data_IF_477487929894
#
_entry.id   IF_477487929894
#
_cell.length_a   1.000
_cell.length_b   1.000
_cell.length_c   1.000
_cell.angle_alpha   90.00
_cell.angle_beta   90.00
_cell.angle_gamma   90.00
#
_symmetry.space_group_name_H-M   'P 1'
#
loop_
_entity.id
_entity.type
_entity.pdbx_description
1 polymer ?
#
# COMPACT_ATOMS: atom_id res chain seq x y z
N UNK A 1 50.04 -16.95 -34.75
CA UNK A 1 49.14 -15.92 -34.21
C UNK A 1 48.29 -14.86 -34.61
N UNK A 2 49.35 -14.29 -35.77
CA UNK A 2 48.56 -13.01 -36.57
C UNK A 2 47.18 -13.23 -37.17
N UNK A 3 47.02 -14.21 -37.72
CA UNK A 3 46.09 -14.66 -38.46
C UNK A 3 44.64 -14.31 -37.60
N UNK A 4 44.32 -14.70 -36.55
CA UNK A 4 43.46 -15.35 -35.51
C UNK A 4 43.45 -14.14 -34.95
N UNK A 5 44.38 -12.71 -34.44
CA UNK A 5 43.93 -11.60 -34.73
C UNK A 5 43.07 -10.72 -35.53
N UNK A 6 43.49 -11.05 -36.93
CA UNK A 6 42.36 -9.98 -37.67
C UNK A 6 41.18 -10.72 -38.01
N UNK A 7 40.84 -12.21 -37.54
CA UNK A 7 39.71 -12.45 -37.35
C UNK A 7 38.92 -11.90 -36.15
N UNK A 8 39.62 -11.97 -34.78
CA UNK A 8 39.12 -11.31 -33.76
C UNK A 8 38.67 -9.81 -34.28
N UNK A 9 39.48 -8.73 -34.78
CA UNK A 9 39.04 -7.08 -35.79
C UNK A 9 37.73 -7.30 -36.67
N UNK A 10 37.76 -8.23 -37.18
CA UNK A 10 37.00 -8.28 -38.05
C UNK A 10 35.25 -8.56 -37.35
N UNK A 11 35.44 -9.29 -36.42
CA UNK A 11 34.26 -9.79 -35.29
C UNK A 11 33.71 -7.84 -34.55
N UNK A 12 34.80 -7.21 -34.16
CA UNK A 12 34.31 -6.05 -33.09
C UNK A 12 33.93 -4.91 -34.17
N UNK A 13 33.86 -4.93 -35.94
CA UNK A 13 33.32 -4.20 -36.38
C UNK A 13 31.38 -4.32 -37.06
N UNK A 14 31.37 -5.54 -36.37
CA UNK A 14 29.58 -5.73 -36.73
C UNK A 14 28.83 -6.01 -35.36
N UNK A 15 29.24 -5.51 -34.40
CA UNK A 15 28.80 -4.87 -33.18
C UNK A 15 27.68 -3.92 -33.23
N UNK A 16 26.51 -3.85 -33.88
CA UNK A 16 25.94 -2.81 -33.83
C UNK A 16 25.72 -2.91 -32.30
N UNK A 17 25.57 -1.65 -31.60
CA UNK A 17 25.26 -0.76 -30.50
C UNK A 17 23.60 -1.19 -30.63
N UNK A 18 22.56 -1.61 -29.58
CA UNK A 18 21.35 -1.47 -29.97
C UNK A 18 21.28 0.07 -29.72
N UNK A 19 20.35 0.63 -31.02
CA UNK A 19 19.99 1.96 -31.25
C UNK A 19 18.71 1.57 -29.99
N UNK A 20 19.04 2.78 -28.93
CA UNK A 20 18.13 3.22 -28.17
C UNK A 20 16.84 3.56 -29.09
N UNK A 21 15.48 1.82 -29.28
CA UNK A 21 14.48 2.87 -30.05
C UNK A 21 13.86 3.78 -29.28
N UNK A 22 13.20 4.83 -30.11
CA UNK A 22 12.49 6.24 -29.94
C UNK A 22 11.55 5.94 -28.55
N UNK A 23 11.81 7.04 -27.61
CA UNK A 23 11.20 7.02 -26.38
C UNK A 23 9.63 7.30 -27.03
N UNK A 24 8.41 5.98 -27.06
CA UNK A 24 7.37 6.71 -27.02
C UNK A 24 6.53 7.10 -26.02
N UNK A 25 5.03 7.22 -25.61
CA UNK A 25 4.16 7.45 -24.58
C UNK A 25 3.80 5.80 -24.29
N UNK A 26 3.85 4.91 -25.28
CA UNK A 26 3.94 3.47 -24.71
C UNK A 26 4.76 2.77 -23.74
N UNK A 27 5.91 3.38 -24.13
CA UNK A 27 6.92 2.85 -23.59
C UNK A 27 7.42 3.50 -22.30
N UNK A 28 7.08 4.77 -22.17
CA UNK A 28 7.13 5.35 -20.53
C UNK A 28 5.89 4.74 -19.60
N UNK A 29 4.59 4.66 -20.35
CA UNK A 29 3.29 3.77 -19.89
C UNK A 29 3.26 2.82 -19.12
N UNK A 30 4.11 1.63 -19.65
CA UNK A 30 4.32 0.07 -19.97
C UNK A 30 4.84 -0.20 -18.15
N UNK A 31 5.32 1.00 -17.36
CA UNK A 31 5.61 0.38 -15.66
C UNK A 31 5.02 2.20 -15.37
N UNK A 32 3.41 2.53 -15.06
CA UNK A 32 3.23 3.30 -14.01
C UNK A 32 3.86 3.71 -12.61
N UNK A 33 4.64 2.89 -12.38
CA UNK A 33 5.35 3.04 -11.23
C UNK A 33 6.25 4.08 -10.91
N UNK A 34 6.61 5.06 -12.20
CA UNK A 34 7.46 6.19 -12.65
C UNK A 34 6.84 7.10 -12.04
N UNK A 35 5.37 7.43 -11.89
CA UNK A 35 4.57 8.27 -11.13
C UNK A 35 4.77 8.21 -9.86
N UNK A 36 4.78 7.26 -9.31
CA UNK A 36 4.59 7.02 -7.81
C UNK A 36 3.80 5.95 -7.48
N UNK A 37 3.73 4.97 -6.54
CA UNK A 37 2.62 4.48 -6.58
C UNK A 37 1.65 5.21 -4.97
N UNK A 38 0.66 4.82 -5.47
CA UNK A 38 -0.51 5.96 -4.04
C UNK A 38 -0.71 4.79 -3.02
N UNK A 39 -1.13 5.38 -1.80
CA UNK A 39 -1.51 4.65 -0.40
C UNK A 39 -2.61 3.75 -0.77
N UNK A 40 -3.30 2.78 -0.10
CA UNK A 40 -4.27 2.41 0.50
C UNK A 40 -4.64 1.53 1.51
N UNK A 41 -5.90 1.09 1.56
CA UNK A 41 -6.29 0.42 2.72
C UNK A 41 -6.11 1.48 4.15
N UNK A 42 -6.61 2.98 3.74
CA UNK A 42 -6.98 4.25 4.61
C UNK A 42 -7.58 3.94 6.13
N UNK A 43 -7.25 3.77 7.01
CA UNK A 43 -8.06 3.69 8.18
C UNK A 43 -7.54 4.86 9.58
N UNK A 44 -8.59 5.35 9.86
CA UNK A 44 -8.36 6.96 11.05
C UNK A 44 -8.11 5.59 12.26
N UNK A 45 -7.45 6.55 12.76
CA UNK A 45 -6.66 5.52 14.51
C UNK A 45 -9.21 6.24 15.64
N UNK A 46 -9.06 5.13 16.06
CA UNK A 46 -9.93 5.46 17.20
C UNK A 46 -10.16 6.98 17.93
N UNK A 47 -9.00 7.63 18.00
CA UNK A 47 -9.06 8.86 18.78
C UNK A 47 -8.84 9.69 17.62
N UNK A 48 -9.54 9.44 16.57
CA UNK A 48 -9.22 10.45 15.14
C UNK A 48 -7.90 11.36 14.74
N UNK A 49 -7.07 11.28 15.62
CA UNK A 49 -5.39 11.85 15.67
C UNK A 49 -4.51 11.86 14.37
N UNK A 50 -4.85 10.01 13.56
CA UNK A 50 -3.80 9.79 13.18
C UNK A 50 -4.81 8.95 11.25
N UNK A 51 -3.92 8.91 10.62
CA UNK A 51 -4.53 7.87 9.68
C UNK A 51 -3.56 7.09 8.93
N UNK A 52 -3.69 6.19 9.55
CA UNK A 52 -2.69 4.60 9.15
C UNK A 52 -3.43 4.07 7.11
N UNK A 53 -2.47 3.58 6.31
CA UNK A 53 -2.13 3.16 4.99
C UNK A 53 -1.50 2.44 4.73
N UNK A 54 -1.88 1.28 4.12
CA UNK A 54 -0.60 0.82 3.44
C UNK A 54 -0.39 1.77 1.96
N UNK A 55 1.84 1.42 1.97
CA UNK A 55 2.27 2.30 1.09
C UNK A 55 3.40 1.96 0.72
N UNK A 56 3.71 1.40 -0.71
CA UNK A 56 5.08 1.37 -1.09
C UNK A 56 5.87 2.64 -1.61
N UNK A 57 6.46 3.35 -1.39
CA UNK A 57 7.00 4.84 -2.16
C UNK A 57 8.12 4.16 -3.02
N UNK A 58 9.08 3.16 -2.34
CA UNK A 58 10.52 2.47 -2.59
C UNK A 58 9.99 1.14 -3.83
N UNK A 59 8.60 0.71 -4.11
CA UNK A 59 8.77 -0.24 -4.95
C UNK A 59 9.58 -1.54 -4.65
N UNK A 60 9.15 -1.70 -2.99
CA UNK A 60 9.71 -3.42 -2.82
C UNK A 60 8.72 -4.22 -2.69
N UNK A 61 8.82 -5.39 -2.53
CA UNK A 61 8.15 -6.46 -2.70
C UNK A 61 6.36 -6.43 -2.24
N UNK A 62 6.73 -5.41 -1.05
CA UNK A 62 5.23 -5.57 -0.65
C UNK A 62 5.20 -4.13 0.24
N UNK A 63 3.92 -3.98 0.47
CA UNK A 63 3.53 -2.72 0.87
C UNK A 63 3.43 -3.11 2.63
N UNK A 64 4.40 -1.55 2.98
CA UNK A 64 4.12 -1.38 4.60
C UNK A 64 3.07 -0.57 5.12
N UNK A 65 3.15 -1.02 6.66
CA UNK A 65 2.23 0.24 7.26
C UNK A 65 2.78 2.02 7.10
N UNK A 66 2.02 2.73 7.13
CA UNK A 66 2.35 4.04 7.29
C UNK A 66 1.19 4.58 8.00
N UNK A 67 1.75 5.76 9.17
CA UNK A 67 0.67 6.92 9.34
C UNK A 67 0.73 8.22 9.01
N UNK A 68 -0.15 9.01 8.79
CA UNK A 68 0.07 10.68 8.84
C UNK A 68 -1.21 11.56 10.28
N UNK A 69 -0.42 11.85 10.74
CA UNK A 69 -1.16 12.65 12.18
C UNK A 69 -1.29 13.58 11.49
N UNK A 70 -2.49 14.95 12.16
CA UNK A 70 -3.30 16.32 11.88
C UNK A 70 -2.10 17.11 12.44
N UNK A 71 -1.09 16.63 13.39
CA UNK A 71 0.08 17.69 13.67
C UNK A 71 0.86 18.02 12.49
N UNK A 72 1.14 17.20 11.44
CA UNK A 72 2.09 16.55 10.56
C UNK A 72 1.60 16.11 9.47
N UNK A 73 1.54 16.62 8.45
CA UNK A 73 1.71 15.86 7.20
C UNK A 73 2.88 14.96 6.48
N UNK A 74 3.88 14.54 7.29
CA UNK A 74 5.06 13.74 7.03
C UNK A 74 4.15 12.62 7.15
N UNK A 75 4.04 11.18 6.08
CA UNK A 75 3.79 9.97 6.37
C UNK A 75 4.93 8.90 7.59
N UNK A 76 4.92 8.34 8.38
CA UNK A 76 5.91 7.66 9.02
C UNK A 76 5.66 6.69 8.63
N UNK A 77 6.37 5.63 8.81
CA UNK A 77 6.40 4.23 8.37
C UNK A 77 6.05 3.79 10.29
N UNK A 78 5.26 2.50 10.24
CA UNK A 78 4.72 2.10 11.44
C UNK A 78 4.87 0.67 11.66
N UNK A 79 4.93 0.00 12.84
CA UNK A 79 5.02 -1.88 13.10
C UNK A 79 3.24 -2.25 12.74
N UNK A 80 3.13 -3.33 12.37
CA UNK A 80 2.25 -3.61 11.69
C UNK A 80 1.06 -3.76 13.07
N UNK A 81 1.80 -3.92 14.26
CA UNK A 81 0.81 -3.78 15.66
C UNK A 81 0.09 -2.46 15.83
N UNK A 82 0.32 -1.14 15.72
CA UNK A 82 -0.04 -0.05 15.37
C UNK A 82 -1.23 -0.07 14.84
N UNK A 83 -1.75 -0.92 14.14
CA UNK A 83 -2.97 -1.47 13.29
C UNK A 83 -4.27 -1.41 14.31
N UNK A 84 -3.63 -2.05 15.20
CA UNK A 84 -4.47 -2.48 16.45
C UNK A 84 -5.36 -1.13 17.26
N UNK A 85 -4.87 0.05 16.93
CA UNK A 85 -5.38 1.15 17.14
C UNK A 85 -5.68 1.94 16.15
N UNK A 86 -6.34 1.46 15.05
CA UNK A 86 -7.02 1.69 13.94
C UNK A 86 -8.25 1.46 14.07
N UNK A 87 -9.58 2.04 14.01
CA UNK A 87 -10.83 1.61 13.77
C UNK A 87 -10.83 0.93 12.44
N UNK A 88 -11.57 0.09 11.92
CA UNK A 88 -11.83 -0.56 10.83
C UNK A 88 -11.82 0.22 9.23
N UNK A 89 -11.30 -0.37 8.32
CA UNK A 89 -11.66 -0.09 7.24
C UNK A 89 -13.03 0.76 6.55
N UNK A 90 -13.81 0.34 6.73
CA UNK A 90 -15.27 0.91 6.53
C UNK A 90 -16.09 1.35 8.10
N UNK A 91 -16.47 2.62 8.57
CA UNK A 91 -17.08 3.02 9.56
C UNK A 91 -18.67 3.45 8.98
N UNK A 92 -19.76 2.56 9.46
CA UNK A 92 -21.30 2.87 9.07
C UNK A 92 -21.78 3.53 10.05
N UNK A 93 -22.02 4.64 9.99
CA UNK A 93 -22.39 5.40 11.25
C UNK A 93 -24.33 4.72 11.33
N UNK A 94 -24.72 5.45 12.06
CA UNK A 94 -26.36 5.19 12.78
C UNK A 94 -27.04 6.75 12.32
N UNK A 95 -27.86 6.62 12.15
CA UNK A 95 -28.70 7.84 11.84
C UNK A 95 -28.52 8.87 12.60
N UNK A 96 -28.19 8.85 13.94
CA UNK A 96 -27.90 10.11 14.91
C UNK A 96 -26.43 10.26 15.18
N UNK A 97 -25.90 9.62 14.13
CA UNK A 97 -24.39 9.40 14.24
C UNK A 97 -23.70 9.51 16.24
N UNK A 98 -24.82 8.47 17.27
CA UNK A 98 -24.04 8.58 18.32
C UNK A 98 -23.65 6.90 18.81
N UNK A 99 -23.50 6.07 17.06
CA UNK A 99 -22.88 5.02 17.13
C UNK A 99 -22.33 4.22 16.07
N UNK A 100 -20.87 3.93 15.66
CA UNK A 100 -20.93 3.33 14.39
C UNK A 100 -20.52 1.64 14.37
N UNK A 101 -20.51 0.93 13.28
CA UNK A 101 -20.54 -0.30 13.14
C UNK A 101 -18.95 -0.06 12.25
N UNK A 102 -18.45 -1.04 12.64
CA UNK A 102 -17.07 -1.60 11.53
C UNK A 102 -17.19 -3.37 11.63
N UNK A 103 -16.37 -3.28 10.73
CA UNK A 103 -15.81 -5.02 10.85
C UNK A 103 -14.46 -4.76 11.54
N UNK A 104 -13.65 -5.93 11.74
CA UNK A 104 -12.58 -6.11 12.50
C UNK A 104 -11.76 -7.63 12.84
N UNK A 105 -11.53 -8.06 11.66
CA UNK A 105 -11.06 -9.41 11.99
C UNK A 105 -11.74 -10.29 11.28
N UNK A 106 -12.84 -10.39 10.68
CA UNK A 106 -13.74 -10.77 9.92
C UNK A 106 -15.08 -10.71 11.19
N UNK A 107 -15.23 -9.66 12.23
CA UNK A 107 -16.46 -9.59 13.29
C UNK A 107 -16.43 -7.88 13.21
N UNK A 108 -18.09 -8.10 13.50
CA UNK A 108 -18.79 -6.83 13.75
C UNK A 108 -18.28 -5.94 15.11
N UNK A 109 -18.15 -4.66 15.22
CA UNK A 109 -17.96 -3.57 16.35
C UNK A 109 -18.66 -3.09 16.10
N UNK A 110 -19.36 -2.39 17.08
CA UNK A 110 -20.51 -1.10 17.25
C UNK A 110 -19.08 -0.25 18.35
N UNK A 111 -18.81 0.72 17.78
CA UNK A 111 -18.08 1.72 18.10
C UNK A 111 -18.68 3.27 18.71
N UNK A 112 -18.86 3.66 19.60
CA UNK A 112 -19.34 4.89 19.90
C UNK A 112 -18.34 6.31 19.77
N UNK A 113 -18.27 6.78 18.91
CA UNK A 113 -17.68 7.99 18.69
C UNK A 113 -17.20 8.99 19.70
N UNK A 114 -17.99 9.52 20.90
CA UNK A 114 -18.05 10.43 21.60
C UNK A 114 -17.12 9.24 23.01
N UNK A 115 -16.77 8.40 22.76
CA UNK A 115 -16.25 7.68 24.47
C UNK A 115 -15.48 7.19 23.86
N UNK A 116 -15.24 6.69 22.34
CA UNK A 116 -14.40 5.98 22.08
C UNK A 116 -13.98 4.28 22.65
N UNK A 117 -15.18 4.26 23.33
CA UNK A 117 -15.47 2.26 23.38
C UNK A 117 -16.16 1.26 22.32
N UNK A 118 -15.61 0.33 21.99
CA UNK A 118 -15.51 -0.28 20.97
C UNK A 118 -16.18 -1.68 21.77
N UNK A 119 -17.57 -1.63 21.39
CA UNK A 119 -18.30 -3.50 21.60
C UNK A 119 -18.28 -4.40 20.34
N UNK A 120 -17.66 -5.41 20.89
CA UNK A 120 -17.46 -6.74 19.28
C UNK A 120 -19.11 -7.51 20.04
N UNK A 121 -19.70 -7.09 18.55
CA UNK A 121 -20.99 -7.73 18.41
C UNK A 121 -21.12 -9.18 17.99
N UNK A 122 -20.11 -9.83 16.88
CA UNK A 122 -20.27 -10.86 16.49
C UNK A 122 -18.89 -11.83 16.89
N UNK A 123 -18.87 -12.98 17.35
CA UNK A 123 -17.67 -13.86 17.56
C UNK A 123 -17.91 -14.95 16.49
N UNK A 124 -17.68 -15.16 15.27
CA UNK A 124 -17.82 -15.75 14.12
C UNK A 124 -16.29 -16.91 14.55
N UNK A 125 -16.18 -17.53 15.45
CA UNK A 125 -15.05 -18.52 15.74
C UNK A 125 -14.94 -19.96 14.41
N UNK A 126 -16.51 -20.17 14.30
CA UNK A 126 -16.67 -21.29 13.25
C UNK A 126 -16.20 -21.61 12.42
N UNK A 127 -15.78 -22.43 11.50
CA UNK A 127 -15.14 -22.22 10.23
C UNK A 127 -16.55 -22.08 9.08
N UNK A 128 -16.61 -21.26 8.45
CA UNK A 128 -17.86 -21.39 7.06
C UNK A 128 -16.99 -22.82 6.12
N UNK A 129 -18.18 -23.83 6.23
CA UNK A 129 -17.73 -24.88 5.59
C UNK A 129 -19.21 -24.61 4.28
N UNK A 130 -19.05 -24.15 3.04
CA UNK A 130 -20.27 -24.99 1.90
C UNK A 130 -19.47 -25.98 1.21
#
# INVERSE_FOLDING_TARGET
>A
MKKYLICLLLTISIAKAQQLAPLTVEKIMRDPKWMGVAPSNYRWSADSKKVFFSWNPENKDKDVLYSVGLNGLKPQKEDEKALEKAIGMTLTFGATISSALFEKGGDIYLFNPKTKEEQRLTNTVERENG
#
